data_IF_481278905977
#
_entry.id   IF_481278905977
#
_cell.length_a   1.000
_cell.length_b   1.000
_cell.length_c   1.000
_cell.angle_alpha   90.00
_cell.angle_beta   90.00
_cell.angle_gamma   90.00
#
_symmetry.space_group_name_H-M   'P 1'
#
loop_
_entity.id
_entity.type
_entity.pdbx_description
1 polymer ?
#
# COMPACT_ATOMS: atom_id res chain seq x y z
N UNK A 1 20.43 2.99 -3.57
CA UNK A 1 21.31 2.43 -4.49
C UNK A 1 20.28 1.62 -5.43
N UNK A 2 19.33 1.13 -5.62
CA UNK A 2 18.35 0.53 -6.24
C UNK A 2 18.33 1.48 -7.64
N UNK A 3 18.25 2.74 -7.67
CA UNK A 3 17.58 3.66 -8.89
C UNK A 3 19.07 3.14 -9.18
N UNK A 4 20.21 3.33 -8.99
CA UNK A 4 21.93 3.58 -10.01
C UNK A 4 22.19 2.00 -10.54
N UNK A 5 21.34 0.89 -9.66
CA UNK A 5 21.64 -0.46 -10.36
C UNK A 5 20.85 -0.18 -11.49
N UNK A 6 19.51 0.00 -11.49
CA UNK A 6 18.56 0.22 -12.71
C UNK A 6 18.90 1.15 -13.47
N UNK A 7 19.57 1.78 -13.94
CA UNK A 7 20.22 2.92 -15.17
C UNK A 7 20.81 2.07 -15.71
N UNK A 8 20.61 2.06 -17.33
CA UNK A 8 21.45 1.55 -18.20
C UNK A 8 22.55 1.93 -18.51
N UNK A 9 22.96 3.18 -17.96
CA UNK A 9 24.15 3.95 -18.22
C UNK A 9 24.44 5.03 -16.80
N UNK A 10 24.96 5.93 -17.26
CA UNK A 10 25.44 7.19 -15.94
C UNK A 10 23.78 8.31 -15.99
N UNK A 11 23.78 8.12 -14.73
CA UNK A 11 22.06 8.79 -15.01
C UNK A 11 22.36 10.38 -15.09
N UNK A 12 21.90 10.77 -16.13
CA UNK A 12 21.93 12.26 -16.28
C UNK A 12 20.29 13.15 -16.10
N UNK A 13 19.91 14.25 -16.22
CA UNK A 13 19.21 14.55 -15.17
C UNK A 13 17.77 14.29 -15.79
N UNK A 14 17.93 14.11 -17.55
CA UNK A 14 16.71 13.38 -18.31
C UNK A 14 15.95 12.21 -17.74
N UNK A 15 17.48 11.44 -17.49
CA UNK A 15 17.08 9.75 -17.06
C UNK A 15 16.62 9.94 -15.64
N UNK A 16 17.10 10.41 -14.79
CA UNK A 16 16.74 10.93 -13.46
C UNK A 16 15.37 11.27 -13.26
N UNK A 17 14.39 12.05 -14.23
CA UNK A 17 12.97 12.25 -14.61
C UNK A 17 11.99 11.37 -15.22
N UNK A 18 12.77 10.41 -15.90
CA UNK A 18 12.19 9.18 -16.77
C UNK A 18 12.07 7.96 -15.34
N UNK A 19 13.28 7.92 -14.70
CA UNK A 19 13.29 7.08 -13.74
C UNK A 19 12.58 7.15 -12.62
N UNK A 20 12.54 8.24 -12.33
CA UNK A 20 11.54 9.26 -11.04
C UNK A 20 9.87 8.68 -11.31
N UNK A 21 9.78 9.15 -13.16
CA UNK A 21 8.10 9.48 -13.13
C UNK A 21 7.53 7.78 -13.27
N UNK A 22 8.50 6.68 -13.90
CA UNK A 22 8.75 5.55 -13.81
C UNK A 22 7.73 4.70 -12.44
N UNK A 23 8.90 5.11 -11.29
CA UNK A 23 8.52 4.91 -9.92
C UNK A 23 7.39 5.90 -9.84
N UNK A 24 7.04 6.63 -10.10
CA UNK A 24 5.11 7.46 -9.50
C UNK A 24 4.17 6.54 -9.91
N UNK A 25 4.38 5.52 -11.22
CA UNK A 25 3.23 4.31 -11.01
C UNK A 25 3.66 3.06 -10.37
N UNK A 26 3.20 3.24 -9.18
CA UNK A 26 3.48 2.44 -8.16
C UNK A 26 2.30 1.48 -8.03
N UNK A 27 0.68 2.35 -7.91
CA UNK A 27 -0.32 1.60 -7.83
C UNK A 27 -1.40 1.10 -8.69
N UNK A 28 -1.96 -0.04 -8.60
CA UNK A 28 -2.79 -0.84 -9.48
C UNK A 28 -4.14 0.53 -9.78
N UNK A 29 -4.68 -0.19 -10.82
CA UNK A 29 -5.69 0.81 -11.22
C UNK A 29 -6.47 1.04 -10.31
N UNK A 30 -7.71 2.09 -10.39
CA UNK A 30 -8.40 2.02 -9.39
C UNK A 30 -9.39 0.99 -9.09
N UNK A 31 -10.14 0.60 -10.14
CA UNK A 31 -10.91 -0.85 -10.12
C UNK A 31 -10.43 -1.88 -9.56
N UNK A 32 -9.57 -2.27 -9.37
CA UNK A 32 -8.75 -3.35 -9.19
C UNK A 32 -8.86 -3.26 -7.39
N UNK A 33 -8.20 -1.97 -6.79
CA UNK A 33 -8.04 -1.71 -5.78
C UNK A 33 -9.22 -1.80 -5.24
N UNK A 34 -10.58 -0.88 -5.79
CA UNK A 34 -11.39 -1.09 -5.31
C UNK A 34 -12.07 -2.16 -5.18
N UNK A 35 -12.04 -3.35 -6.21
CA UNK A 35 -12.58 -4.47 -6.19
C UNK A 35 -11.67 -5.75 -4.96
N UNK A 36 -10.59 -5.31 -4.36
CA UNK A 36 -9.63 -5.91 -3.88
C UNK A 36 -10.53 -5.73 -2.23
N UNK A 37 -10.86 -4.41 -2.27
CA UNK A 37 -10.95 -3.66 -0.84
C UNK A 37 -12.69 -4.41 -0.41
N UNK A 38 -13.78 -4.71 -1.79
CA UNK A 38 -14.85 -4.84 -1.64
C UNK A 38 -14.98 -6.54 -0.98
N UNK A 39 -13.90 -7.51 -1.34
CA UNK A 39 -13.71 -8.61 -0.91
C UNK A 39 -13.89 -9.05 0.23
N UNK A 40 -13.64 -7.60 1.02
CA UNK A 40 -13.40 -7.93 2.78
C UNK A 40 -14.58 -7.12 3.56
N UNK A 41 -14.68 -5.87 2.83
CA UNK A 41 -15.79 -5.18 3.26
C UNK A 41 -17.49 -5.95 3.24
N UNK A 42 -18.62 -5.99 3.95
CA UNK A 42 -19.56 -5.64 4.15
C UNK A 42 -20.63 -5.25 3.00
N UNK A 43 -20.10 -4.10 2.05
CA UNK A 43 -20.84 -3.70 1.16
C UNK A 43 -21.40 -2.42 1.69
N UNK A 44 -20.57 -1.36 2.68
CA UNK A 44 -20.85 -0.45 3.37
C UNK A 44 -19.68 0.59 3.21
N UNK A 45 -18.45 0.52 2.67
CA UNK A 45 -17.70 1.19 2.05
C UNK A 45 -16.41 0.88 3.48
N UNK A 46 -16.60 0.27 4.24
CA UNK A 46 -15.49 0.29 5.35
C UNK A 46 -15.11 -0.98 6.01
N UNK A 47 -14.26 -1.16 6.14
CA UNK A 47 -13.31 -2.51 7.30
C UNK A 47 -13.05 -2.23 8.87
N UNK A 48 -13.60 -3.13 9.78
CA UNK A 48 -13.43 -2.48 11.21
C UNK A 48 -11.93 -3.24 11.19
N UNK A 49 -11.24 -2.02 12.04
CA UNK A 49 -10.18 -2.12 12.72
C UNK A 49 -9.38 -3.92 13.30
N UNK A 50 -10.36 -4.26 14.19
CA UNK A 50 -10.11 -5.66 14.49
C UNK A 50 -10.05 -6.49 13.73
N UNK A 51 -11.14 -6.58 12.70
CA UNK A 51 -11.07 -7.62 11.47
C UNK A 51 -9.85 -6.99 10.01
N UNK A 52 -9.65 -6.19 10.17
CA UNK A 52 -8.28 -5.50 9.29
C UNK A 52 -7.09 -5.90 9.62
N UNK A 53 -6.70 -5.96 11.04
CA UNK A 53 -5.86 -6.75 12.04
C UNK A 53 -5.34 -8.22 12.15
N UNK A 54 -6.85 -9.00 12.10
CA UNK A 54 -7.23 -10.19 11.57
C UNK A 54 -6.64 -10.54 10.26
N UNK A 55 -7.01 -9.43 9.34
CA UNK A 55 -6.53 -10.14 7.88
C UNK A 55 -5.11 -9.98 7.93
N UNK A 56 -4.56 -8.73 8.01
CA UNK A 56 -3.08 -8.67 7.68
C UNK A 56 -2.13 -9.59 8.72
N UNK A 57 -2.49 -9.87 9.82
CA UNK A 57 -1.60 -10.87 10.73
C UNK A 57 -1.83 -12.55 10.45
N UNK A 58 -3.05 -12.67 9.52
CA UNK A 58 -3.52 -14.25 9.31
C UNK A 58 -2.87 -14.27 7.59
N UNK A 59 -2.93 -13.43 6.64
CA UNK A 59 -3.39 -13.94 5.74
C UNK A 59 -2.17 -13.10 4.57
N UNK A 60 -1.70 -13.71 3.61
CA UNK A 60 -0.49 -13.34 2.75
C UNK A 60 0.69 -13.13 3.79
N UNK A 61 1.46 -12.39 3.24
CA UNK A 61 2.86 -11.61 4.23
C UNK A 61 2.04 -11.25 5.39
N UNK A 62 2.31 -12.05 6.11
CA UNK A 62 1.65 -11.57 7.89
C UNK A 62 2.97 -10.91 8.26
N UNK A 63 2.30 -9.45 8.60
CA UNK A 63 2.48 -8.28 9.53
C UNK A 63 2.47 -9.18 10.88
N UNK A 64 3.69 -8.00 11.48
CA UNK A 64 3.32 -8.49 13.55
C UNK A 64 2.48 -7.17 14.03
N UNK A 65 2.27 -7.66 14.44
CA UNK A 65 1.06 -6.25 15.74
C UNK A 65 1.95 -5.30 15.67
N UNK A 66 3.47 -4.70 16.15
CA UNK A 66 4.06 -3.64 16.01
C UNK A 66 3.09 -2.66 14.37
N UNK A 67 4.40 -3.84 13.55
CA UNK A 67 3.73 -3.56 12.03
C UNK A 67 2.32 -3.01 11.56
N UNK A 68 1.09 -3.45 12.28
CA UNK A 68 -0.01 -3.06 12.32
C UNK A 68 -0.10 -1.63 13.00
N UNK A 69 0.51 -1.73 13.66
CA UNK A 69 0.26 -0.44 14.80
C UNK A 69 0.72 0.63 13.89
N UNK A 70 2.11 0.55 13.29
CA UNK A 70 2.50 1.61 12.36
C UNK A 70 1.87 1.85 11.24
N UNK A 71 0.68 1.08 10.49
CA UNK A 71 0.12 1.61 9.60
C UNK A 71 -1.26 2.25 9.78
N UNK A 72 -1.56 1.72 10.98
CA UNK A 72 -2.67 2.19 11.57
C UNK A 72 -2.43 3.62 12.04
N UNK A 73 -1.29 4.23 12.75
CA UNK A 73 -0.80 5.44 13.22
C UNK A 73 -0.85 6.82 11.53
N UNK A 74 -0.25 5.97 10.24
CA UNK A 74 -0.05 6.80 8.86
C UNK A 74 -1.96 6.39 8.51
N UNK A 75 -2.66 5.58 8.63
CA UNK A 75 -4.36 5.55 7.86
C UNK A 75 -4.91 5.51 9.73
N UNK A 76 -5.22 7.23 10.32
CA UNK A 76 -6.30 6.77 11.59
C UNK A 76 -7.57 6.46 11.24
N UNK A 77 -7.77 5.61 12.40
CA UNK A 77 -9.50 5.21 12.61
C UNK A 77 -10.30 5.99 13.02
N UNK A 78 -11.49 5.76 12.51
CA UNK A 78 -12.10 6.91 13.08
C UNK A 78 -12.58 6.37 14.54
N UNK A 79 -13.80 7.61 15.34
CA UNK A 79 -14.52 6.97 16.35
C UNK A 79 -14.87 5.72 16.20
N UNK A 80 -15.36 5.07 15.25
CA UNK A 80 -16.57 4.21 14.95
C UNK A 80 -15.71 3.01 15.35
N UNK A 81 -14.30 2.82 14.86
CA UNK A 81 -13.56 1.67 14.66
C UNK A 81 -13.28 1.13 13.05
N UNK A 82 -13.36 2.14 11.97
CA UNK A 82 -13.08 2.20 10.49
C UNK A 82 -11.71 2.59 10.44
#
# INVERSE_FOLDING_TARGET
>A
EAMMNEAPGPINFPMFLTMFGEKLNGTDPEDVIRNAFACFDDGNGCIQEDYLRELLTNMGDRFTDEEVDELFQEAPIDKKGN
#
